data_IF_859014419687
#
_entry.id   IF_859014419687
#
_cell.length_a   1.000
_cell.length_b   1.000
_cell.length_c   1.000
_cell.angle_alpha   90.00
_cell.angle_beta   90.00
_cell.angle_gamma   90.00
#
_symmetry.space_group_name_H-M   'P 1'
#
loop_
_entity.id
_entity.type
_entity.pdbx_description
1 polymer ?
#
# COMPACT_ATOMS: atom_id res chain seq x y z
N UNK A 1 42.93 34.50 -34.05
CA UNK A 1 41.68 34.10 -33.14
C UNK A 1 41.83 34.31 -31.73
N UNK A 2 41.07 34.93 -31.47
CA UNK A 2 41.22 35.27 -29.79
C UNK A 2 40.96 34.22 -28.89
N UNK A 3 42.03 34.45 -27.80
CA UNK A 3 41.63 33.58 -26.58
C UNK A 3 40.68 33.76 -25.65
N UNK A 4 40.03 35.13 -25.98
CA UNK A 4 38.43 35.29 -25.06
C UNK A 4 37.18 34.45 -26.01
N UNK A 5 37.68 33.64 -27.45
CA UNK A 5 36.32 33.01 -28.09
C UNK A 5 36.30 31.60 -27.38
N UNK A 6 37.56 31.13 -27.05
CA UNK A 6 38.00 29.67 -26.47
C UNK A 6 37.68 29.61 -25.12
N UNK A 7 37.90 30.30 -24.28
CA UNK A 7 37.13 30.52 -23.18
C UNK A 7 35.67 30.42 -22.70
N UNK A 8 34.87 31.04 -23.42
CA UNK A 8 33.54 31.65 -24.06
C UNK A 8 33.18 30.01 -24.06
N UNK A 9 33.51 29.10 -25.15
CA UNK A 9 33.08 27.96 -25.62
C UNK A 9 33.12 26.83 -24.69
N UNK A 10 34.37 27.43 -23.68
CA UNK A 10 34.37 26.54 -22.73
C UNK A 10 33.88 26.32 -21.78
N UNK A 11 33.51 27.52 -21.05
CA UNK A 11 32.54 28.12 -19.82
C UNK A 11 31.02 27.40 -20.85
N UNK A 12 30.62 28.14 -21.80
CA UNK A 12 29.12 27.08 -22.07
C UNK A 12 29.02 25.78 -22.56
N UNK A 13 30.17 24.97 -22.48
CA UNK A 13 30.28 23.31 -22.66
C UNK A 13 30.13 23.27 -21.15
N UNK A 14 30.72 23.65 -19.66
CA UNK A 14 30.33 23.37 -18.71
C UNK A 14 29.14 23.42 -18.02
N UNK A 15 28.38 24.63 -18.34
CA UNK A 15 26.88 24.85 -17.75
C UNK A 15 25.98 23.93 -18.57
N UNK A 16 26.57 23.99 -20.08
CA UNK A 16 25.42 22.61 -20.56
C UNK A 16 25.45 21.41 -19.96
N UNK A 17 26.46 20.87 -19.04
CA UNK A 17 26.91 19.93 -19.12
C UNK A 17 26.10 19.56 -17.48
N UNK A 18 26.46 20.60 -17.16
CA UNK A 18 25.50 20.78 -15.37
C UNK A 18 23.95 20.85 -15.52
N UNK A 19 23.53 21.71 -16.52
CA UNK A 19 21.82 21.41 -16.82
C UNK A 19 21.57 20.28 -17.37
N UNK A 20 22.09 19.73 -17.96
CA UNK A 20 22.00 17.94 -18.62
C UNK A 20 21.67 17.48 -17.23
N UNK A 21 23.08 16.95 -16.51
CA UNK A 21 22.92 16.43 -15.27
C UNK A 21 21.64 16.70 -14.01
N UNK A 22 21.56 17.69 -13.72
CA UNK A 22 20.10 18.17 -13.02
C UNK A 22 19.15 18.19 -13.70
N UNK A 23 18.74 17.90 -14.63
CA UNK A 23 17.40 17.55 -15.43
C UNK A 23 17.33 15.67 -15.54
N UNK A 24 18.30 15.32 -15.33
CA UNK A 24 18.52 13.81 -15.28
C UNK A 24 18.03 13.61 -13.77
N UNK A 25 18.57 14.40 -13.02
CA UNK A 25 18.42 13.69 -11.45
C UNK A 25 17.12 14.62 -10.83
N UNK A 26 16.73 15.40 -11.76
CA UNK A 26 15.03 15.86 -11.50
C UNK A 26 13.99 14.77 -12.35
N UNK A 27 14.32 14.22 -13.14
CA UNK A 27 13.20 13.92 -13.57
C UNK A 27 13.68 12.04 -13.52
N UNK A 28 14.88 11.65 -12.18
CA UNK A 28 15.04 10.67 -11.54
C UNK A 28 14.34 10.41 -10.76
N UNK A 29 14.07 11.59 -9.88
CA UNK A 29 13.76 11.65 -8.65
C UNK A 29 11.98 11.91 -9.13
N UNK A 30 11.57 12.71 -9.76
CA UNK A 30 9.85 12.33 -10.64
C UNK A 30 9.28 11.17 -10.77
N UNK A 31 10.20 10.51 -11.53
CA UNK A 31 9.82 8.99 -12.00
C UNK A 31 9.64 8.12 -10.58
N UNK A 32 10.49 8.16 -9.38
CA UNK A 32 9.96 7.70 -8.48
C UNK A 32 8.88 8.21 -7.58
N UNK A 33 8.73 9.28 -7.51
CA UNK A 33 7.40 9.91 -6.54
C UNK A 33 6.12 9.56 -7.27
N UNK A 34 6.14 8.92 -8.39
CA UNK A 34 5.04 8.27 -9.55
C UNK A 34 4.53 7.13 -9.31
N UNK A 35 5.24 5.99 -8.26
CA UNK A 35 5.23 4.85 -7.46
C UNK A 35 4.14 4.33 -6.30
N UNK A 36 4.80 5.80 -5.85
CA UNK A 36 4.40 5.87 -3.87
C UNK A 36 2.84 6.51 -3.73
N UNK A 37 2.14 6.80 -5.24
CA UNK A 37 1.02 7.29 -5.00
C UNK A 37 -0.32 6.69 -5.16
N UNK A 38 -0.27 5.56 -6.19
CA UNK A 38 -0.89 4.29 -5.85
C UNK A 38 -1.22 3.98 -4.63
N UNK A 39 -2.18 4.46 -3.83
CA UNK A 39 -2.75 3.87 -2.74
C UNK A 39 -3.80 2.56 -3.05
N UNK A 40 -4.00 1.75 -2.64
CA UNK A 40 -4.26 0.59 -2.98
C UNK A 40 -6.08 0.51 -3.39
N UNK A 41 -6.97 1.42 -3.46
CA UNK A 41 -7.95 1.69 -3.40
C UNK A 41 -8.67 0.01 -4.62
N UNK A 42 -7.85 -0.20 -5.75
CA UNK A 42 -8.20 -1.36 -6.64
C UNK A 42 -8.28 -2.48 -6.10
N UNK A 43 -7.33 -2.54 -4.60
CA UNK A 43 -7.46 -4.20 -4.01
C UNK A 43 -9.06 -3.92 -3.54
N UNK A 44 -9.71 -3.19 -2.99
CA UNK A 44 -10.77 -3.02 -2.04
C UNK A 44 -11.78 -3.88 -2.47
N UNK A 45 -12.72 -4.49 -2.00
CA UNK A 45 -13.98 -5.12 -2.43
C UNK A 45 -14.49 -4.91 -1.30
N UNK A 46 -16.19 -4.00 -1.87
CA UNK A 46 -16.69 -3.34 -1.28
C UNK A 46 -17.35 -4.66 -0.30
N UNK A 47 -17.85 -4.37 1.08
CA UNK A 47 -18.85 -5.29 1.61
C UNK A 47 -19.45 -5.08 3.14
N UNK A 48 -20.74 -5.87 3.52
CA UNK A 48 -21.43 -5.41 4.79
C UNK A 48 -21.01 -6.70 5.70
N UNK A 49 -21.70 -6.23 6.83
CA UNK A 49 -22.29 -7.14 8.33
C UNK A 49 -23.16 -7.34 7.65
N UNK A 50 -23.84 -8.85 8.65
CA UNK A 50 -24.42 -9.60 8.20
C UNK A 50 -25.81 -9.98 9.28
N UNK A 51 -25.07 -9.77 10.38
CA UNK A 51 -26.01 -9.78 11.52
C UNK A 51 -24.73 -8.86 12.60
N UNK A 52 -25.90 -8.65 14.00
CA UNK A 52 -25.68 -8.07 15.13
C UNK A 52 -24.48 -8.49 16.01
N UNK A 53 -23.36 -7.73 16.42
CA UNK A 53 -22.31 -8.43 17.10
C UNK A 53 -22.07 -9.78 16.41
N UNK A 54 -21.36 -9.35 15.11
CA UNK A 54 -20.64 -9.87 14.04
C UNK A 54 -19.06 -9.76 14.73
N UNK A 55 -18.41 -10.59 15.10
CA UNK A 55 -16.89 -10.00 16.13
C UNK A 55 -15.68 -10.23 14.65
N UNK A 56 -14.91 -8.83 15.11
CA UNK A 56 -13.78 -8.81 14.29
C UNK A 56 -12.42 -9.13 15.36
N UNK A 57 -11.31 -9.74 14.70
CA UNK A 57 -10.85 -10.65 15.32
C UNK A 57 -8.90 -10.16 14.94
N UNK A 58 -8.11 -10.47 15.75
CA UNK A 58 -6.56 -9.87 15.60
C UNK A 58 -6.08 -10.85 14.68
N UNK A 59 -7.00 -12.26 14.28
CA UNK A 59 -6.35 -13.29 13.82
C UNK A 59 -6.98 -13.93 13.26
N UNK A 60 -7.21 -14.75 11.66
CA UNK A 60 -8.01 -15.54 11.16
C UNK A 60 -7.78 -16.66 11.90
N UNK A 61 -7.37 -17.25 12.87
CA UNK A 61 -7.27 -18.50 14.14
C UNK A 61 -8.27 -17.66 15.29
N UNK A 62 -8.77 -16.39 15.49
CA UNK A 62 -9.63 -15.95 16.61
C UNK A 62 -8.76 -15.92 17.37
N UNK A 63 -9.11 -15.15 18.62
CA UNK A 63 -8.57 -14.54 19.77
C UNK A 63 -10.08 -13.67 19.98
N UNK A 64 -9.27 -12.64 21.31
CA UNK A 64 -10.97 -11.97 21.64
C UNK A 64 -11.52 -10.97 20.29
N UNK A 65 -12.00 -10.65 20.41
CA UNK A 65 -12.57 -9.84 19.41
C UNK A 65 -12.21 -8.41 19.57
N UNK A 66 -11.87 -8.03 18.86
CA UNK A 66 -11.61 -6.33 18.71
C UNK A 66 -12.28 -5.20 18.71
N UNK A 67 -13.22 -6.06 18.29
CA UNK A 67 -15.16 -4.97 18.19
C UNK A 67 -15.32 -6.05 17.87
N UNK A 68 -17.11 -5.45 17.31
CA UNK A 68 -17.86 -6.23 16.85
C UNK A 68 -18.37 -5.23 15.93
N UNK A 69 -19.45 -5.56 14.64
CA UNK A 69 -20.15 -4.97 13.78
C UNK A 69 -21.63 -5.10 13.81
N UNK A 70 -22.40 -3.96 13.76
CA UNK A 70 -23.72 -4.09 12.94
C UNK A 70 -24.09 -4.18 11.68
N UNK A 71 -25.45 -5.12 11.22
CA UNK A 71 -26.08 -5.35 10.17
C UNK A 71 -25.94 -3.89 9.31
N UNK A 72 -25.28 -4.53 7.98
CA UNK A 72 -25.29 -3.34 6.83
C UNK A 72 -24.77 -2.77 7.16
N UNK A 73 -23.42 -2.29 7.80
CA UNK A 73 -22.53 -1.23 8.10
C UNK A 73 -21.85 -1.44 6.59
N UNK A 74 -21.40 -0.62 6.51
CA UNK A 74 -20.32 -0.71 4.87
C UNK A 74 -18.75 -0.97 5.33
N UNK A 75 -18.43 -2.25 5.23
CA UNK A 75 -16.96 -2.20 5.35
C UNK A 75 -16.37 -2.86 3.47
N UNK A 76 -14.72 -2.21 3.98
CA UNK A 76 -13.90 -2.77 3.31
C UNK A 76 -13.38 -4.55 3.15
N UNK A 77 -13.21 -5.35 1.72
CA UNK A 77 -12.42 -6.47 2.50
C UNK A 77 -11.57 -6.50 1.48
N UNK A 78 -10.05 -6.81 2.30
CA UNK A 78 -9.11 -6.98 0.91
C UNK A 78 -8.69 -7.99 0.71
N UNK A 79 -8.82 -9.26 1.81
CA UNK A 79 -8.51 -10.43 1.06
C UNK A 79 -8.93 -11.31 1.61
N UNK A 80 -9.13 -12.90 1.67
CA UNK A 80 -9.87 -14.15 1.83
C UNK A 80 -8.73 -14.89 2.56
N UNK A 81 -8.62 -15.69 3.79
CA UNK A 81 -7.94 -16.74 4.48
C UNK A 81 -8.84 -17.75 4.94
N UNK A 82 -8.88 -18.87 4.31
CA UNK A 82 -9.63 -19.79 4.41
C UNK A 82 -11.50 -19.06 4.99
N UNK A 83 -11.58 -19.12 5.98
CA UNK A 83 -13.43 -18.66 6.56
C UNK A 83 -13.38 -17.64 7.10
N UNK A 84 -12.02 -16.80 6.56
CA UNK A 84 -12.08 -15.58 7.19
C UNK A 84 -12.00 -14.22 5.94
N UNK A 85 -12.31 -12.93 6.39
CA UNK A 85 -12.30 -11.77 5.37
C UNK A 85 -11.48 -11.03 6.62
N UNK A 86 -9.79 -10.69 5.66
CA UNK A 86 -9.59 -9.43 5.99
C UNK A 86 -10.07 -8.02 5.84
N UNK A 87 -10.52 -7.60 6.74
CA UNK A 87 -11.62 -6.22 6.87
C UNK A 87 -11.29 -5.02 7.34
N UNK A 88 -11.18 -3.89 7.07
CA UNK A 88 -11.19 -2.06 7.09
C UNK A 88 -12.31 -1.60 7.45
N UNK A 89 -12.26 -0.84 8.09
CA UNK A 89 -13.86 0.06 8.76
C UNK A 89 -13.23 1.25 9.13
N UNK A 90 -13.36 2.88 8.26
CA UNK A 90 -13.15 3.76 8.94
C UNK A 90 -11.87 3.88 10.00
N UNK A 91 -11.98 4.20 11.11
CA UNK A 91 -11.23 4.35 11.81
C UNK A 91 -10.97 3.30 13.03
N UNK A 92 -11.93 2.70 12.93
CA UNK A 92 -11.28 0.80 14.01
C UNK A 92 -10.37 0.05 13.18
N UNK A 93 -9.78 -0.27 14.21
CA UNK A 93 -8.42 -1.42 13.62
C UNK A 93 -9.17 -2.84 12.86
N UNK A 94 -8.16 -2.95 11.80
CA UNK A 94 -8.19 -3.39 10.74
C UNK A 94 -8.41 -5.12 11.43
N UNK A 95 -9.05 -6.11 10.96
CA UNK A 95 -8.85 -7.78 11.72
C UNK A 95 -9.51 -8.74 10.83
N UNK A 96 -9.81 -9.58 11.53
CA UNK A 96 -10.65 -10.86 10.33
C UNK A 96 -11.70 -10.69 11.20
N UNK A 97 -12.93 -10.91 9.91
CA UNK A 97 -14.38 -11.89 10.15
C UNK A 97 -14.58 -12.64 9.63
N UNK A 98 -15.26 -13.29 9.95
CA UNK A 98 -16.10 -14.79 9.53
C UNK A 98 -16.93 -14.45 7.99
N UNK A 99 -16.06 -15.00 7.47
CA UNK A 99 -16.45 -14.95 5.60
C UNK A 99 -17.50 -15.70 5.30
N UNK A 100 -18.94 -15.02 4.82
CA UNK A 100 -20.26 -15.65 4.29
C UNK A 100 -21.14 -15.47 5.23
N UNK A 101 -20.17 -15.92 6.62
CA UNK A 101 -21.40 -15.61 8.33
C UNK A 101 -21.81 -14.27 8.35
N UNK A 102 -20.68 -13.98 8.86
CA UNK A 102 -20.52 -12.30 9.55
C UNK A 102 -20.43 -11.05 8.44
N UNK A 103 -20.20 -11.44 7.33
CA UNK A 103 -19.80 -10.53 6.16
C UNK A 103 -19.83 -11.29 4.67
N UNK A 104 -20.27 -10.17 4.42
CA UNK A 104 -20.16 -10.65 2.68
C UNK A 104 -19.93 -9.76 1.57
N UNK A 105 -19.70 -10.02 0.24
CA UNK A 105 -18.95 -9.05 -0.52
C UNK A 105 -20.03 -8.45 -0.89
N UNK A 106 -20.42 -7.27 -1.82
CA UNK A 106 -21.87 -6.68 -1.48
C UNK A 106 -21.96 -7.09 -3.08
N UNK A 107 -23.17 -7.46 -3.30
CA UNK A 107 -23.81 -7.98 -4.42
C UNK A 107 -23.28 -7.29 -5.58
N UNK A 108 -22.85 -5.88 -5.93
CA UNK A 108 -22.72 -4.93 -6.92
C UNK A 108 -21.15 -5.19 -7.38
N UNK A 109 -20.33 -6.05 -5.99
CA UNK A 109 -19.15 -6.01 -6.53
C UNK A 109 -18.57 -6.87 -7.70
N UNK A 110 -17.56 -6.12 -8.76
CA UNK A 110 -17.20 -7.22 -9.65
C UNK A 110 -16.30 -7.86 -9.63
N UNK A 111 -15.46 -7.76 -8.22
CA UNK A 111 -14.27 -8.62 -8.12
C UNK A 111 -14.45 -9.29 -6.69
N UNK A 112 -13.85 -10.36 -6.75
CA UNK A 112 -13.77 -11.71 -5.58
C UNK A 112 -12.47 -11.02 -5.10
N UNK A 113 -12.83 -11.40 -3.77
CA UNK A 113 -11.97 -10.80 -2.62
C UNK A 113 -10.13 -12.14 -2.89
N UNK A 114 -8.98 -11.83 -3.03
CA UNK A 114 -7.93 -12.73 -3.56
C UNK A 114 -7.89 -13.49 -1.86
N UNK A 115 -7.01 -14.90 -2.34
CA UNK A 115 -6.48 -15.54 -1.20
C UNK A 115 -5.57 -14.58 -0.91
N UNK A 116 -5.40 -13.98 0.71
CA UNK A 116 -4.47 -13.55 1.50
C UNK A 116 -3.18 -14.33 1.41
N UNK A 117 -2.04 -14.07 0.45
CA UNK A 117 -0.81 -14.69 0.62
C UNK A 117 -0.41 -14.56 1.77
N UNK A 118 -0.23 -16.09 2.84
CA UNK A 118 0.45 -16.18 3.99
C UNK A 118 1.62 -15.02 4.46
N UNK A 119 1.35 -14.21 4.95
CA UNK A 119 2.44 -13.01 5.27
C UNK A 119 3.31 -14.38 6.30
N UNK A 120 4.29 -15.09 6.24
CA UNK A 120 5.11 -15.60 6.86
C UNK A 120 6.19 -14.72 7.95
N UNK A 121 4.74 -14.53 8.90
CA UNK A 121 5.35 -13.93 9.92
C UNK A 121 4.37 -12.42 10.52
N UNK A 122 4.45 -12.11 11.99
CA UNK A 122 3.66 -11.12 12.29
C UNK A 122 4.05 -9.82 11.57
N UNK A 123 3.49 -8.91 11.84
CA UNK A 123 3.23 -7.69 10.99
C UNK A 123 4.64 -6.84 11.06
N UNK A 124 5.29 -7.11 12.27
CA UNK A 124 6.89 -6.45 12.49
C UNK A 124 7.78 -6.52 11.54
N UNK A 125 7.46 -7.79 10.61
CA UNK A 125 8.40 -7.74 9.91
C UNK A 125 8.29 -7.33 8.54
N UNK A 126 7.39 -6.99 8.11
CA UNK A 126 6.88 -6.11 6.50
C UNK A 126 7.71 -4.63 6.72
N UNK A 127 7.46 -3.89 7.97
CA UNK A 127 8.01 -2.75 8.39
C UNK A 127 9.48 -2.61 8.41
N UNK A 128 10.19 -3.52 8.91
CA UNK A 128 11.54 -4.10 9.08
C UNK A 128 12.29 -4.03 7.77
N UNK A 129 11.79 -5.23 6.73
CA UNK A 129 12.51 -5.10 5.20
C UNK A 129 12.48 -3.66 4.36
N UNK A 130 11.83 -2.88 4.49
CA UNK A 130 11.92 -1.42 4.22
C UNK A 130 12.59 -1.16 4.52
N UNK A 131 13.15 -0.76 6.02
CA UNK A 131 14.26 0.18 6.66
C UNK A 131 15.81 -0.17 6.43
N UNK A 132 15.82 -1.83 6.27
CA UNK A 132 16.69 -1.97 5.70
C UNK A 132 17.33 -1.91 4.37
N UNK A 133 16.08 -1.96 3.17
CA UNK A 133 16.62 -1.77 2.02
C UNK A 133 17.81 -0.35 1.59
N UNK A 134 16.97 0.71 2.43
CA UNK A 134 17.71 2.06 2.81
C UNK A 134 18.59 2.18 3.38
N UNK A 135 19.06 1.64 4.56
CA UNK A 135 20.45 1.39 5.22
C UNK A 135 21.80 0.74 4.04
N UNK A 136 21.33 -0.13 3.52
CA UNK A 136 22.34 -0.78 2.67
C UNK A 136 22.65 0.24 1.40
N UNK A 137 21.76 1.04 1.29
CA UNK A 137 22.06 2.64 0.01
C UNK A 137 23.21 3.46 0.37
N UNK A 138 23.47 3.45 1.61
CA UNK A 138 24.25 4.38 2.73
C UNK A 138 25.64 3.89 3.21
N UNK A 139 25.79 2.39 3.19
CA UNK A 139 27.17 1.61 3.47
C UNK A 139 28.31 1.89 2.71
#
# INVERSE_FOLDING_TARGET
MSRRRAALAMVTRRIRRALLAAAVIVAALLATAGSAGATPEAKWVQGYFTFDGAGVYPTADGGQPLWTGKPGEAIRIECRRGNYYLIHYRYRPSGWAVADVSVKPHPTATRTPWDCTPLDGPPETAAVREVNFWLLLWA
#
